data_IF_097307325288
#
_entry.id   IF_097307325288
#
_cell.length_a   1.000
_cell.length_b   1.000
_cell.length_c   1.000
_cell.angle_alpha   90.00
_cell.angle_beta   90.00
_cell.angle_gamma   90.00
#
_symmetry.space_group_name_H-M   'P 1'
#
loop_
_entity.id
_entity.type
_entity.pdbx_description
1 polymer ?
#
# COMPACT_ATOMS: atom_id res chain seq x y z
N UNK A 1 10.94 -10.10 17.35
CA UNK A 1 10.16 -9.03 16.58
C UNK A 1 10.41 -9.09 14.65
N UNK A 2 9.56 -9.75 14.04
CA UNK A 2 10.62 -9.91 12.21
C UNK A 2 11.00 -7.74 11.98
N UNK A 3 11.30 -7.26 11.28
CA UNK A 3 11.91 -6.42 11.13
C UNK A 3 10.81 -5.72 10.54
N UNK A 4 10.41 -6.14 9.80
CA UNK A 4 8.97 -6.18 9.00
C UNK A 4 7.78 -5.46 9.69
N UNK A 5 7.92 -5.94 10.90
CA UNK A 5 6.48 -5.55 11.16
C UNK A 5 6.97 -3.93 12.54
N UNK A 6 8.05 -4.36 12.22
CA UNK A 6 8.60 -2.61 13.44
C UNK A 6 8.90 -1.70 12.73
N UNK A 7 9.26 -1.78 11.08
CA UNK A 7 8.70 -0.68 10.14
C UNK A 7 7.58 -0.35 10.10
N UNK A 8 6.82 -1.20 9.78
CA UNK A 8 5.53 -0.78 9.26
C UNK A 8 4.36 -0.41 10.64
N UNK A 9 5.03 -0.13 12.01
CA UNK A 9 4.38 0.32 12.85
C UNK A 9 4.75 1.68 13.04
N UNK A 10 5.92 2.23 12.58
CA UNK A 10 5.86 3.66 12.23
C UNK A 10 4.96 4.68 11.03
N UNK A 11 4.39 4.26 10.60
CA UNK A 11 3.51 4.01 9.12
C UNK A 11 2.14 4.48 8.99
N UNK A 12 1.81 4.58 10.03
CA UNK A 12 0.11 3.79 10.31
C UNK A 12 -1.20 4.85 10.79
N UNK A 13 -0.40 6.52 9.84
CA UNK A 13 -1.71 7.52 10.15
C UNK A 13 -2.01 8.07 9.04
N UNK A 14 -1.64 7.71 7.92
CA UNK A 14 -2.07 8.44 6.88
C UNK A 14 -3.19 7.32 5.99
N UNK A 15 -4.15 8.06 5.13
CA UNK A 15 -5.09 7.01 4.29
C UNK A 15 -4.63 6.40 3.01
N UNK A 16 -4.95 5.72 3.03
CA UNK A 16 -4.07 4.92 1.69
C UNK A 16 -2.70 4.25 2.58
N UNK A 17 -2.49 4.15 3.54
CA UNK A 17 -1.55 3.24 4.45
C UNK A 17 -2.51 1.93 4.99
N UNK A 18 -2.27 0.94 4.78
CA UNK A 18 -3.17 -0.05 5.40
C UNK A 18 -2.91 -0.61 6.64
N UNK A 19 -3.44 -0.72 7.45
CA UNK A 19 -3.32 -0.68 8.82
C UNK A 19 -2.88 -2.00 9.63
N UNK A 20 -1.61 -1.98 9.67
CA UNK A 20 -1.44 -3.65 10.37
C UNK A 20 -2.13 -3.94 12.01
N UNK A 21 -3.24 -5.13 12.17
CA UNK A 21 -3.56 -5.31 12.96
C UNK A 21 -3.25 -6.24 13.90
N UNK A 22 -1.94 -7.13 13.24
CA UNK A 22 -1.31 -8.25 14.14
C UNK A 22 -0.46 -8.45 13.00
N UNK A 23 0.87 -8.85 14.25
CA UNK A 23 1.88 -9.40 13.44
C UNK A 23 3.04 -10.12 14.21
N UNK A 24 2.94 -11.90 13.77
CA UNK A 24 3.77 -12.58 14.99
C UNK A 24 4.01 -13.85 13.75
N UNK A 25 4.74 -14.63 14.86
CA UNK A 25 5.07 -16.16 14.63
C UNK A 25 3.90 -16.95 15.52
N UNK A 26 3.65 -17.89 14.25
CA UNK A 26 2.92 -18.91 14.68
C UNK A 26 3.31 -20.71 14.37
N UNK A 27 4.16 -21.26 14.77
CA UNK A 27 4.79 -22.70 14.51
C UNK A 27 5.80 -22.13 13.90
N UNK A 28 5.69 -22.68 12.65
CA UNK A 28 6.81 -22.25 11.84
C UNK A 28 6.84 -21.16 10.47
N UNK A 29 5.28 -20.30 10.84
CA UNK A 29 4.95 -19.37 9.93
C UNK A 29 4.93 -17.97 10.35
N UNK A 30 5.51 -16.99 9.75
CA UNK A 30 5.80 -15.98 9.94
C UNK A 30 4.01 -15.32 9.77
N UNK A 31 3.69 -13.90 9.83
CA UNK A 31 2.32 -13.47 9.24
C UNK A 31 2.20 -12.42 10.05
N UNK A 32 1.27 -11.69 9.48
CA UNK A 32 0.86 -10.39 9.78
C UNK A 32 -0.95 -10.47 9.23
N UNK A 33 -1.50 -9.38 9.98
CA UNK A 33 -3.29 -9.76 9.26
C UNK A 33 -3.14 -7.82 9.48
N UNK A 34 -4.05 -7.22 8.20
CA UNK A 34 -4.04 -6.01 7.97
C UNK A 34 -5.51 -5.67 7.56
N UNK A 35 -5.58 -4.42 6.95
CA UNK A 35 -7.37 -4.30 6.71
C UNK A 35 -7.13 -5.24 5.17
N UNK A 36 -8.05 -5.80 4.88
CA UNK A 36 -8.71 -6.40 3.80
C UNK A 36 -8.87 -4.93 2.37
N UNK A 37 -8.11 -5.22 1.60
CA UNK A 37 -8.11 -4.63 0.46
C UNK A 37 -8.61 -5.05 -0.59
N UNK A 38 -9.58 -4.00 -1.50
CA UNK A 38 -9.91 -4.32 -3.22
C UNK A 38 -8.78 -4.99 -3.96
N UNK A 39 -9.26 -4.45 -5.42
CA UNK A 39 -8.28 -4.63 -6.85
C UNK A 39 -6.86 -3.84 -6.53
N UNK A 40 -6.43 -4.62 -6.75
CA UNK A 40 -4.70 -3.93 -7.21
C UNK A 40 -4.58 -2.89 -8.58
N UNK A 41 -3.57 -1.94 -9.00
CA UNK A 41 -3.81 -1.30 -10.33
C UNK A 41 -3.97 -2.05 -11.33
N UNK A 42 -3.38 -3.27 -11.02
CA UNK A 42 -3.52 -4.26 -12.35
C UNK A 42 -3.98 -4.84 -12.99
N UNK A 43 -4.87 -5.56 -12.04
CA UNK A 43 -6.44 -5.87 -12.09
C UNK A 43 -7.14 -5.05 -12.77
N UNK A 44 -7.53 -3.57 -11.75
CA UNK A 44 -8.35 -2.85 -12.31
C UNK A 44 -8.04 -2.35 -14.17
N UNK A 45 -6.79 -2.34 -14.39
CA UNK A 45 -6.88 -1.61 -15.60
C UNK A 45 -7.40 -2.83 -16.75
N UNK A 46 -7.09 -4.22 -16.04
CA UNK A 46 -7.46 -5.17 -17.17
C UNK A 46 -9.13 -5.25 -16.86
N UNK A 47 -9.26 -4.79 -15.77
CA UNK A 47 -10.93 -5.12 -16.10
C UNK A 47 -11.87 -3.49 -16.79
N UNK A 48 -10.68 -2.53 -16.83
CA UNK A 48 -10.60 -1.33 -18.19
C UNK A 48 -10.45 -1.75 -19.64
N UNK A 49 -10.42 -2.59 -19.82
CA UNK A 49 -9.78 -2.95 -21.33
C UNK A 49 -8.32 -2.77 -21.38
N UNK A 50 -7.59 -2.73 -20.30
CA UNK A 50 -5.92 -2.03 -20.38
C UNK A 50 -5.91 -0.45 -20.70
N UNK A 51 -7.19 0.35 -20.81
CA UNK A 51 -7.06 1.33 -21.02
C UNK A 51 -7.69 2.25 -19.79
N UNK A 52 -7.16 3.16 -18.88
CA UNK A 52 -7.88 4.29 -17.98
C UNK A 52 -8.13 5.64 -18.69
N UNK A 53 -8.83 5.96 -18.80
CA UNK A 53 -9.35 7.51 -18.68
C UNK A 53 -8.34 8.54 -18.57
N UNK A 54 -7.74 9.38 -19.07
CA UNK A 54 -7.00 10.69 -18.48
C UNK A 54 -7.09 11.22 -17.10
N UNK A 55 -8.55 11.22 -16.71
CA UNK A 55 -9.12 11.78 -15.31
C UNK A 55 -8.72 10.72 -14.88
N UNK A 56 -9.09 9.36 -14.51
CA UNK A 56 -8.54 8.37 -13.60
C UNK A 56 -6.98 8.59 -13.64
N UNK A 57 -6.04 8.38 -14.72
CA UNK A 57 -4.67 8.47 -14.31
C UNK A 57 -4.43 9.62 -13.93
N UNK A 58 -4.99 10.69 -13.51
CA UNK A 58 -4.25 11.73 -13.11
C UNK A 58 -5.14 11.95 -11.61
N UNK A 59 -6.29 11.55 -11.12
CA UNK A 59 -6.61 11.17 -9.55
C UNK A 59 -5.69 9.86 -9.05
N UNK A 60 -5.25 8.91 -10.34
CA UNK A 60 -4.46 7.74 -9.24
C UNK A 60 -2.98 8.47 -8.73
N UNK A 61 -2.47 9.35 -10.03
CA UNK A 61 -1.10 9.57 -9.85
C UNK A 61 -0.96 10.53 -8.41
N UNK A 62 -1.90 11.61 -8.64
CA UNK A 62 -2.21 12.22 -7.22
C UNK A 62 -2.38 11.51 -5.86
N UNK A 63 -3.03 10.76 -5.61
CA UNK A 63 -2.79 9.85 -4.62
C UNK A 63 -1.46 9.44 -4.57
N UNK A 64 -0.83 8.27 -5.54
CA UNK A 64 0.53 7.65 -5.27
C UNK A 64 1.13 8.53 -5.01
N UNK A 65 1.29 9.57 -5.42
CA UNK A 65 2.99 10.43 -5.11
C UNK A 65 2.58 10.96 -3.67
N UNK A 66 1.26 11.45 -3.41
CA UNK A 66 1.06 11.46 -1.81
C UNK A 66 1.24 10.83 -0.89
N UNK A 67 1.15 9.30 -1.24
CA UNK A 67 1.66 7.67 -0.30
C UNK A 67 2.96 7.80 -0.22
N UNK A 68 3.40 8.17 -1.80
CA UNK A 68 5.03 8.03 -1.45
C UNK A 68 5.85 9.22 -0.30
N UNK A 69 5.17 10.51 -0.81
CA UNK A 69 5.74 11.85 -0.15
C UNK A 69 5.76 10.99 1.42
N UNK A 70 4.49 10.75 2.01
CA UNK A 70 4.37 10.03 3.14
C UNK A 70 5.69 9.04 3.80
N UNK A 71 5.74 8.31 2.53
CA UNK A 71 6.15 7.25 2.99
C UNK A 71 7.87 7.79 3.66
N UNK A 72 8.13 8.79 2.20
CA UNK A 72 9.52 9.65 2.12
C UNK A 72 10.16 10.06 3.39
N UNK A 73 8.99 11.08 4.08
CA UNK A 73 8.68 11.93 5.08
C UNK A 73 9.43 10.99 6.26
N UNK A 74 9.33 9.80 6.56
CA UNK A 74 8.90 8.97 7.35
C UNK A 74 10.56 8.02 7.14
N UNK A 75 11.26 8.41 6.48
CA UNK A 75 12.70 8.08 6.11
C UNK A 75 12.45 6.56 5.26
N UNK A 76 11.45 6.11 4.85
CA UNK A 76 11.31 4.69 4.44
C UNK A 76 11.16 4.99 2.51
N UNK A 77 12.35 3.98 2.46
CA UNK A 77 12.03 3.59 0.69
C UNK A 77 11.32 2.60 0.54
N UNK A 78 10.56 2.42 -0.41
CA UNK A 78 9.96 1.11 -0.63
C UNK A 78 10.25 0.22 -1.89
N UNK A 79 10.92 0.37 -2.58
CA UNK A 79 12.03 -0.37 -3.25
C UNK A 79 11.47 -1.49 -4.09
N UNK A 80 10.13 -1.95 -4.35
CA UNK A 80 8.74 -2.45 -5.20
C UNK A 80 7.74 -1.95 -5.42
N UNK A 81 7.57 -0.91 -5.94
CA UNK A 81 6.84 -0.16 -6.53
C UNK A 81 6.12 -0.91 -7.76
N UNK A 82 5.60 -0.94 -8.20
CA UNK A 82 4.77 -1.57 -9.45
C UNK A 82 3.23 -1.78 -9.21
N UNK A 83 2.21 -1.77 -9.81
CA UNK A 83 0.61 -1.68 -10.05
C UNK A 83 0.41 -2.54 -8.53
N UNK A 84 0.64 -4.07 -9.13
CA UNK A 84 0.10 -4.66 -8.18
C UNK A 84 0.40 -4.19 -6.47
N UNK A 85 0.95 -3.47 -6.10
CA UNK A 85 1.59 -2.95 -4.67
C UNK A 85 0.33 -1.45 -4.46
N UNK A 86 -0.34 -1.21 -5.40
CA UNK A 86 -1.21 -0.39 -5.01
C UNK A 86 -2.81 -1.07 -5.22
N UNK A 87 -3.20 -0.74 -4.10
CA UNK A 87 -4.67 -1.36 -4.52
C UNK A 87 -6.04 -0.43 -3.75
N UNK A 88 -6.97 -0.70 -4.04
CA UNK A 88 -8.33 0.27 -4.01
C UNK A 88 -8.44 -0.16 -2.75
N UNK A 89 -9.43 0.51 -2.16
CA UNK A 89 -10.50 0.54 -1.05
C UNK A 89 -11.33 -0.88 -1.03
N UNK A 90 -11.90 -1.26 -0.24
CA UNK A 90 -13.32 -1.98 -0.33
C UNK A 90 -14.57 -1.23 -0.24
N UNK A 91 -14.76 -0.47 0.81
CA UNK A 91 -16.14 -0.21 1.17
C UNK A 91 -16.12 1.37 1.12
N UNK A 92 -17.39 2.11 1.04
CA UNK A 92 -17.82 3.73 1.66
C UNK A 92 -16.68 4.32 0.97
N UNK A 93 -16.24 5.88 1.70
CA UNK A 93 -15.01 6.59 1.26
C UNK A 93 -13.75 6.19 0.83
N UNK A 94 -13.20 4.84 1.32
CA UNK A 94 -12.36 4.09 1.19
C UNK A 94 -11.96 3.51 0.15
N UNK A 95 -13.66 3.40 -0.79
CA UNK A 95 -13.37 2.56 -2.07
C UNK A 95 -12.32 3.03 -2.93
N UNK A 96 -12.65 4.50 -2.76
CA UNK A 96 -12.00 5.10 -4.06
C UNK A 96 -10.44 6.22 -3.80
N UNK A 97 -9.72 5.65 -2.20
CA UNK A 97 -8.31 5.42 -1.34
C UNK A 97 -7.33 4.37 -2.41
N UNK A 98 -6.72 5.00 -2.39
CA UNK A 98 -5.40 3.98 -3.23
C UNK A 98 -4.46 3.73 -2.18
N UNK A 99 -4.40 2.40 -1.86
CA UNK A 99 -3.55 2.12 -0.42
C UNK A 99 -1.92 1.67 -1.47
N UNK A 100 -0.64 1.79 -0.80
CA UNK A 100 0.19 1.64 -0.76
C UNK A 100 0.70 0.19 0.49
N UNK A 101 1.12 -0.84 -0.35
CA UNK A 101 1.01 -1.87 0.65
C UNK A 101 2.47 -2.71 0.06
N UNK A 102 2.51 -3.70 0.31
CA UNK A 102 3.99 -4.42 0.45
C UNK A 102 4.93 -3.48 0.95
N UNK A 103 5.69 -3.81 1.99
CA UNK A 103 6.94 -3.03 2.51
C UNK A 103 8.56 -3.86 2.92
N UNK A 104 7.71 -5.38 1.81
CA UNK A 104 9.07 -6.57 2.25
C UNK A 104 10.16 -6.27 1.36
N UNK A 105 10.81 -5.25 0.46
CA UNK A 105 11.52 -4.98 0.29
C UNK A 105 12.49 -3.43 0.63
N UNK A 106 11.30 -2.77 2.12
CA UNK A 106 11.68 -1.52 1.83
C UNK A 106 12.80 -1.28 3.10
N UNK A 107 13.30 -0.32 3.56
CA UNK A 107 14.92 -0.21 3.45
C UNK A 107 15.08 1.45 4.62
N UNK A 108 14.78 1.91 5.55
CA UNK A 108 15.45 3.02 5.90
C UNK A 108 16.43 3.39 5.30
N UNK A 109 16.26 5.36 4.67
CA UNK A 109 17.04 6.24 4.23
C UNK A 109 17.82 7.29 5.18
N UNK A 110 18.71 7.85 5.08
CA UNK A 110 19.21 9.05 5.73
C UNK A 110 19.39 9.82 4.96
#
# INVERSE_FOLDING_TARGET
MCLFCVNFFFVVLLDGIAETRWCGVEGDYRGFAMDLLGLNLQQLMFFCGNKLSLKTVLMLADQMITRLEYVHDKGIVHRDLKPQNFLMGTTGVKANTVHLVDYGLSDYYM
#
